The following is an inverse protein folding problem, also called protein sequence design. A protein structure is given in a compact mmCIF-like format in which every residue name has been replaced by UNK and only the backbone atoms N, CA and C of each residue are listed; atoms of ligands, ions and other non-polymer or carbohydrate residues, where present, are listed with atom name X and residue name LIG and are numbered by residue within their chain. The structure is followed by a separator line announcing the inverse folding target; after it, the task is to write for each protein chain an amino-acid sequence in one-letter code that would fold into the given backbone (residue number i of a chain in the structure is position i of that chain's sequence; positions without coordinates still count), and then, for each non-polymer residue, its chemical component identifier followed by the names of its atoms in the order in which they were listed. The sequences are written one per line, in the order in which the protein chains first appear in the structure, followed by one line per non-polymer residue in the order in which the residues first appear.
data_IF_003567863506
#
_entry.id   IF_003567863506
#
_cell.length_a   1.000
_cell.length_b   1.000
_cell.length_c   1.000
_cell.angle_alpha   90.00
_cell.angle_beta   90.00
_cell.angle_gamma   90.00
#
_symmetry.space_group_name_H-M   'P 1'
#
loop_
_entity.id
_entity.type
_entity.pdbx_description
1 polymer ?
#
# COMPACT_ATOMS: atom_id res chain seq x y z
N UNK A 1 14.93 -13.55 -37.37
CA UNK A 1 14.45 -12.23 -36.42
C UNK A 1 16.03 -12.03 -35.82
N UNK A 2 16.66 -10.98 -35.80
CA UNK A 2 18.25 -10.29 -35.54
C UNK A 2 18.29 -10.84 -34.04
N UNK A 3 19.85 -11.08 -33.69
CA UNK A 3 19.79 -10.99 -32.13
C UNK A 3 19.44 -10.23 -31.53
N UNK A 4 19.72 -8.60 -31.99
CA UNK A 4 19.67 -7.31 -31.84
C UNK A 4 17.92 -7.65 -31.12
N UNK A 5 17.10 -7.43 -32.39
CA UNK A 5 15.80 -7.52 -31.91
C UNK A 5 15.04 -9.01 -30.78
N UNK A 6 15.89 -9.72 -31.09
CA UNK A 6 15.75 -10.94 -29.85
C UNK A 6 15.97 -10.54 -27.96
N UNK A 7 16.94 -9.49 -27.95
CA UNK A 7 16.92 -8.85 -26.70
C UNK A 7 16.13 -7.67 -26.92
N UNK A 8 15.55 -6.77 -27.11
CA UNK A 8 14.94 -5.92 -27.45
C UNK A 8 13.51 -6.49 -27.28
N UNK A 9 12.71 -7.71 -27.67
CA UNK A 9 12.10 -8.21 -27.25
C UNK A 9 11.57 -8.97 -26.05
N UNK A 10 12.50 -9.14 -25.69
CA UNK A 10 13.04 -10.18 -24.23
C UNK A 10 12.70 -8.71 -23.12
N UNK A 11 13.42 -8.08 -23.49
CA UNK A 11 13.23 -6.86 -22.17
C UNK A 11 11.90 -6.06 -22.16
N UNK A 12 11.32 -5.87 -23.29
CA UNK A 12 10.01 -5.63 -23.38
C UNK A 12 9.21 -6.46 -22.65
N UNK A 13 9.24 -7.53 -22.63
CA UNK A 13 8.06 -9.28 -22.02
C UNK A 13 8.79 -8.87 -20.32
N UNK A 14 10.26 -9.11 -20.38
CA UNK A 14 10.36 -9.20 -19.29
C UNK A 14 9.69 -7.75 -18.13
N UNK A 15 9.48 -6.60 -18.94
CA UNK A 15 8.88 -5.59 -18.11
C UNK A 15 7.40 -5.53 -17.77
N UNK A 16 6.91 -6.13 -19.08
CA UNK A 16 5.22 -6.42 -19.14
C UNK A 16 4.76 -7.31 -18.77
N UNK A 17 5.21 -8.70 -18.05
CA UNK A 17 4.66 -9.92 -17.58
C UNK A 17 4.37 -9.50 -16.17
N UNK A 18 4.81 -8.70 -15.31
CA UNK A 18 4.14 -8.01 -14.03
C UNK A 18 2.76 -8.00 -13.63
N UNK A 19 2.55 -6.85 -14.63
CA UNK A 19 1.49 -6.15 -14.88
C UNK A 19 0.23 -7.31 -15.54
N UNK A 20 0.60 -7.90 -16.67
CA UNK A 20 0.33 -8.91 -17.01
C UNK A 20 -0.54 -9.69 -15.91
N UNK A 21 0.16 -10.82 -15.01
CA UNK A 21 0.04 -11.50 -13.89
C UNK A 21 -1.12 -10.70 -13.55
N UNK A 22 -0.97 -9.37 -12.97
CA UNK A 22 -1.93 -8.96 -11.97
C UNK A 22 -3.42 -8.92 -12.93
N UNK A 23 -2.97 -8.49 -13.67
CA UNK A 23 -4.27 -8.42 -14.67
C UNK A 23 -4.87 -9.74 -14.80
N UNK A 24 -4.33 -11.10 -14.88
CA UNK A 24 -5.00 -12.21 -14.88
C UNK A 24 -5.29 -12.58 -13.10
N UNK A 25 -4.43 -12.45 -12.42
CA UNK A 25 -5.18 -12.60 -11.10
C UNK A 25 -6.32 -11.88 -11.01
N UNK A 26 -6.59 -10.40 -11.59
CA UNK A 26 -7.64 -9.93 -11.09
C UNK A 26 -8.96 -10.25 -11.78
N UNK A 27 -8.49 -10.56 -13.40
CA UNK A 27 -9.46 -11.30 -14.54
C UNK A 27 -10.17 -12.58 -13.51
N UNK A 28 -8.97 -14.25 -12.84
CA UNK A 28 -9.47 -14.95 -12.20
C UNK A 28 -10.52 -14.60 -10.67
N UNK A 29 -10.30 -13.75 -10.13
CA UNK A 29 -11.26 -13.07 -8.85
C UNK A 29 -12.83 -12.56 -9.78
N UNK A 30 -12.94 -12.04 -11.24
CA UNK A 30 -14.12 -11.52 -11.59
C UNK A 30 -14.71 -12.92 -12.08
N UNK A 31 -14.16 -13.75 -13.03
CA UNK A 31 -14.43 -15.08 -13.15
C UNK A 31 -15.05 -16.05 -12.21
N UNK A 32 -14.20 -16.32 -11.28
CA UNK A 32 -14.66 -16.93 -9.77
C UNK A 32 -15.80 -16.09 -9.63
N UNK A 33 -15.81 -15.12 -8.90
CA UNK A 33 -16.97 -14.16 -8.69
C UNK A 33 -18.59 -14.64 -9.34
N UNK A 34 -18.35 -14.36 -11.08
CA UNK A 34 -19.52 -15.22 -11.80
C UNK A 34 -19.85 -16.39 -11.78
N UNK A 35 -18.69 -17.48 -11.40
CA UNK A 35 -19.13 -18.54 -11.21
C UNK A 35 -19.91 -18.83 -10.02
N UNK A 36 -19.20 -18.15 -8.61
CA UNK A 36 -20.02 -18.05 -7.21
C UNK A 36 -21.67 -17.98 -7.51
N UNK A 37 -21.72 -17.08 -8.26
CA UNK A 37 -23.05 -16.34 -8.82
C UNK A 37 -24.11 -17.09 -9.56
N UNK A 38 -23.73 -18.16 -10.62
CA UNK A 38 -24.26 -18.98 -11.11
C UNK A 38 -24.20 -20.32 -9.82
N UNK A 39 -23.60 -20.51 -9.35
CA UNK A 39 -24.05 -21.63 -8.29
C UNK A 39 -24.95 -20.65 -7.20
N UNK A 40 -24.68 -20.05 -6.52
CA UNK A 40 -25.14 -19.48 -4.98
C UNK A 40 -26.35 -18.81 -5.22
N UNK A 41 -26.60 -17.96 -6.31
CA UNK A 41 -27.47 -17.12 -6.80
C UNK A 41 -27.08 -15.12 -6.31
N UNK A 42 -26.36 -15.64 -5.58
CA UNK A 42 -25.67 -14.33 -4.65
C UNK A 42 -24.67 -13.72 -5.58
N UNK A 43 -24.28 -12.60 -5.58
CA UNK A 43 -23.20 -12.25 -5.92
C UNK A 43 -21.93 -11.49 -4.98
N UNK A 44 -20.81 -12.85 -4.71
CA UNK A 44 -20.22 -12.36 -3.67
C UNK A 44 -19.13 -10.97 -3.58
N UNK A 45 -20.11 -9.86 -3.79
CA UNK A 45 -19.20 -8.29 -3.99
C UNK A 45 -18.23 -7.99 -3.03
N UNK A 46 -17.98 -8.91 -2.18
CA UNK A 46 -16.64 -8.68 -1.12
C UNK A 46 -15.49 -8.90 -1.72
N UNK A 47 -15.48 -10.09 -2.67
CA UNK A 47 -14.66 -11.01 -3.17
C UNK A 47 -13.84 -9.83 -4.53
N UNK A 48 -15.06 -9.56 -5.61
CA UNK A 48 -14.66 -8.75 -6.30
C UNK A 48 -14.19 -7.48 -5.63
N UNK A 49 -14.45 -6.75 -4.84
CA UNK A 49 -13.87 -5.30 -4.14
C UNK A 49 -12.59 -5.65 -3.27
N UNK A 50 -12.12 -7.01 -2.91
CA UNK A 50 -10.91 -7.52 -2.38
C UNK A 50 -9.68 -7.41 -3.06
N UNK A 51 -10.56 -8.19 -4.40
CA UNK A 51 -9.25 -8.60 -5.75
C UNK A 51 -8.89 -6.83 -6.07
N UNK A 52 -10.27 -6.29 -6.67
CA UNK A 52 -10.00 -4.91 -7.21
C UNK A 52 -8.90 -4.04 -6.51
N UNK A 53 -9.09 -4.01 -4.92
CA UNK A 53 -8.28 -3.43 -4.11
C UNK A 53 -6.88 -4.11 -3.83
N UNK A 54 -6.76 -5.45 -4.21
CA UNK A 54 -5.12 -5.90 -3.96
C UNK A 54 -4.58 -5.59 -5.64
N UNK A 55 -5.57 -5.50 -6.78
CA UNK A 55 -4.88 -5.13 -8.23
C UNK A 55 -4.26 -4.04 -8.01
N UNK A 56 -5.26 -2.87 -7.66
CA UNK A 56 -4.48 -2.02 -7.10
C UNK A 56 -3.22 -1.74 -6.77
N UNK A 57 -3.16 -2.05 -5.48
CA UNK A 57 -2.03 -2.08 -5.11
C UNK A 57 -1.08 -2.92 -5.46
N UNK A 58 -1.13 -4.33 -5.88
CA UNK A 58 0.16 -4.65 -7.17
C UNK A 58 0.23 -3.71 -8.21
N UNK A 59 -0.23 -3.21 -8.62
CA UNK A 59 0.05 -2.33 -9.74
C UNK A 59 1.02 -1.09 -9.41
N UNK A 60 0.36 -0.84 -8.09
CA UNK A 60 1.31 0.75 -7.66
C UNK A 60 2.55 -0.24 -7.52
N UNK A 61 3.05 -0.91 -6.59
CA UNK A 61 3.86 -1.64 -6.14
C UNK A 61 4.81 -1.61 -7.70
N UNK A 62 4.39 -2.46 -8.80
CA UNK A 62 5.38 -2.73 -9.66
C UNK A 62 5.24 -1.03 -10.52
N UNK A 63 4.88 -0.28 -10.82
CA UNK A 63 4.88 0.84 -11.38
C UNK A 63 6.37 1.64 -10.78
N UNK A 64 5.98 1.79 -9.09
CA UNK A 64 7.35 2.11 -8.23
C UNK A 64 8.53 0.98 -8.55
N UNK A 65 8.65 0.10 -8.59
CA UNK A 65 9.71 -0.92 -8.89
C UNK A 65 10.38 -0.86 -10.12
N UNK A 66 9.42 -0.53 -11.51
CA UNK A 66 9.76 -0.18 -12.22
C UNK A 66 10.73 1.03 -12.59
N UNK A 67 10.46 2.08 -11.84
CA UNK A 67 10.95 3.67 -11.80
C UNK A 67 12.04 3.26 -10.76
N UNK A 68 11.96 2.54 -10.07
CA UNK A 68 13.82 2.45 -9.18
C UNK A 68 14.79 1.83 -9.55
N UNK A 69 14.45 1.12 -10.62
CA UNK A 69 15.59 0.16 -10.94
C UNK A 69 16.32 0.86 -12.35
N UNK A 70 16.65 2.28 -12.00
CA UNK A 70 17.34 3.48 -12.93
C UNK A 70 18.66 2.89 -12.73
N UNK A 71 18.81 2.90 -11.44
CA UNK A 71 20.37 2.95 -11.06
C UNK A 71 20.74 1.51 -10.12
N UNK A 72 21.84 1.22 -10.18
CA UNK A 72 22.49 0.25 -9.21
C UNK A 72 23.14 -0.09 -8.50
N UNK A 73 22.76 1.49 -7.66
CA UNK A 73 23.27 1.94 -6.46
C UNK A 73 21.94 0.85 -5.43
N UNK A 74 22.58 0.93 -4.28
CA UNK A 74 21.70 0.18 -3.29
C UNK A 74 20.53 1.21 -2.85
N UNK A 75 19.04 1.36 -3.11
CA UNK A 75 18.19 1.72 -2.71
C UNK A 75 17.76 2.89 -1.59
N UNK A 76 18.64 2.26 -0.51
CA UNK A 76 18.96 3.08 0.72
C UNK A 76 20.62 3.04 1.43
N UNK A 77 20.91 4.03 1.79
CA UNK A 77 22.23 4.00 2.50
C UNK A 77 21.86 3.35 3.89
N UNK A 78 22.78 3.58 4.75
CA UNK A 78 22.60 3.28 6.47
C UNK A 78 22.16 4.22 6.74
N UNK A 79 22.63 5.32 6.41
CA UNK A 79 21.86 6.78 6.93
C UNK A 79 20.24 7.25 6.71
N UNK A 80 20.02 6.80 5.63
CA UNK A 80 18.66 7.09 5.21
C UNK A 80 17.47 5.74 6.25
N UNK A 81 18.04 4.42 6.03
CA UNK A 81 17.80 3.84 6.59
C UNK A 81 17.31 4.29 8.33
N UNK A 82 18.17 4.38 8.66
CA UNK A 82 18.61 5.23 10.11
C UNK A 82 17.74 6.42 10.39
N UNK A 83 17.52 6.99 9.33
CA UNK A 83 16.66 8.50 9.41
C UNK A 83 15.39 8.10 9.01
N UNK A 84 14.67 6.88 8.33
CA UNK A 84 13.61 6.93 8.35
C UNK A 84 13.09 5.53 9.70
N UNK A 85 13.49 4.83 10.06
CA UNK A 85 13.42 4.36 11.47
C UNK A 85 13.14 5.34 12.71
N UNK A 86 14.20 6.40 12.43
CA UNK A 86 13.99 7.11 13.64
C UNK A 86 12.67 8.09 13.62
N UNK A 87 12.59 8.49 12.47
CA UNK A 87 11.08 9.09 11.86
C UNK A 87 9.69 8.32 12.75
N UNK A 88 9.92 7.06 11.73
CA UNK A 88 9.09 6.00 12.53
C UNK A 88 8.99 6.10 14.07
N UNK A 89 9.98 5.61 14.54
CA UNK A 89 9.94 5.61 16.11
C UNK A 89 9.23 7.01 17.13
N UNK A 90 9.70 8.36 16.12
CA UNK A 90 9.38 9.90 16.71
C UNK A 90 7.84 9.85 16.38
N UNK A 91 7.30 9.37 15.55
CA UNK A 91 6.19 9.98 15.00
C UNK A 91 5.09 8.87 15.77
N UNK A 92 5.43 7.54 15.58
CA UNK A 92 4.63 6.76 16.58
C UNK A 92 4.27 7.29 18.21
N UNK A 93 5.52 7.83 18.38
CA UNK A 93 5.51 8.26 20.24
C UNK A 93 4.86 8.93 20.09
N UNK A 94 4.74 10.14 19.18
CA UNK A 94 4.08 11.61 19.27
C UNK A 94 2.76 11.36 19.08
N UNK A 95 2.31 10.30 17.91
CA UNK A 95 0.93 9.99 18.02
C UNK A 95 0.33 9.75 19.15
N UNK A 96 1.00 8.83 19.91
CA UNK A 96 0.51 7.50 21.00
C UNK A 96 0.37 8.60 21.90
N UNK A 97 1.08 9.56 22.18
CA UNK A 97 1.10 10.77 23.03
C UNK A 97 -0.05 11.73 23.00
N UNK A 98 -0.25 11.93 21.56
CA UNK A 98 -1.20 13.12 21.63
C UNK A 98 -2.84 11.96 22.02
N UNK A 99 -2.44 10.97 21.51
CA UNK A 99 -3.84 10.07 21.49
C UNK A 99 -4.11 10.05 23.64
N UNK A 100 -3.13 9.76 23.96
CA UNK A 100 -3.35 9.69 25.47
C UNK A 100 -3.73 10.61 26.33
N UNK A 101 -3.35 11.91 25.51
CA UNK A 101 -3.63 13.37 25.98
C UNK A 101 -5.08 13.78 25.76
N UNK A 102 -5.59 13.54 24.36
CA UNK A 102 -6.49 13.71 24.04
C UNK A 102 -7.81 12.55 24.71
N UNK A 103 -7.15 11.44 25.15
CA UNK A 103 -8.37 10.68 25.63
C UNK A 103 -8.56 10.90 27.05
N UNK A 104 -7.61 11.36 27.66
CA UNK A 104 -7.13 11.69 29.05
C UNK A 104 -8.47 13.65 29.51
N UNK A 105 -8.24 14.06 28.22
CA UNK A 105 -8.79 15.42 28.02
C UNK A 105 -10.29 15.04 28.35
N UNK A 106 -11.16 14.13 27.52
CA UNK A 106 -12.09 13.84 26.96
C UNK A 106 -12.35 13.17 28.54
N UNK A 107 -11.93 12.02 29.17
CA UNK A 107 -11.92 11.22 30.77
C UNK A 107 -12.71 12.88 31.37
N UNK A 108 -11.74 13.42 31.25
CA UNK A 108 -11.77 14.76 32.35
C UNK A 108 -12.91 15.49 32.45
N UNK A 109 -13.32 15.47 31.08
CA UNK A 109 -14.80 16.33 30.42
C UNK A 109 -15.76 15.64 31.13
N UNK A 110 -15.57 14.62 31.59
CA UNK A 110 -17.42 13.58 31.73
C UNK A 110 -16.84 12.66 30.98
N UNK A 111 -16.61 12.73 29.41
CA UNK A 111 -16.96 12.11 28.43
C UNK A 111 -16.97 10.08 28.56
N UNK A 112 -17.55 9.30 29.15
CA UNK A 112 -17.85 8.04 29.18
C UNK A 112 -17.19 6.76 27.79
N UNK A 113 -17.56 7.54 26.93
CA UNK A 113 -17.49 7.10 25.68
C UNK A 113 -17.00 7.81 24.47
N UNK A 114 -16.55 7.53 23.46
CA UNK A 114 -16.43 8.14 22.23
C UNK A 114 -16.90 7.26 21.48
N UNK A 115 -16.85 7.88 20.14
CA UNK A 115 -17.19 7.39 18.89
C UNK A 115 -15.92 6.88 17.95
N UNK A 116 -16.22 5.34 17.99
CA UNK A 116 -15.16 4.48 17.04
C UNK A 116 -14.78 5.46 15.91
N UNK A 117 -15.85 5.95 14.92
CA UNK A 117 -15.28 6.86 14.56
C UNK A 117 -14.27 7.93 14.45
N UNK A 118 -14.15 8.95 15.31
CA UNK A 118 -12.83 9.78 15.45
C UNK A 118 -11.40 8.56 15.68
N UNK A 119 -11.59 7.49 16.29
CA UNK A 119 -10.34 6.73 16.39
C UNK A 119 -10.07 6.26 15.05
N UNK A 120 -11.02 6.06 13.90
CA UNK A 120 -10.88 5.77 12.85
C UNK A 120 -10.08 6.67 11.72
N UNK A 121 -10.49 8.21 12.11
CA UNK A 121 -9.94 9.46 11.37
C UNK A 121 -8.53 9.39 11.81
N UNK A 122 -8.43 9.66 13.18
CA UNK A 122 -7.00 9.61 13.80
C UNK A 122 -6.14 8.54 13.09
N UNK A 123 -6.21 7.46 13.26
CA UNK A 123 -5.28 6.28 12.87
C UNK A 123 -4.81 5.99 11.38
N UNK A 124 -6.15 6.51 10.26
CA UNK A 124 -5.98 6.80 8.93
C UNK A 124 -5.11 8.15 8.96
N UNK A 125 -5.88 9.34 9.54
CA UNK A 125 -4.76 10.21 9.55
C UNK A 125 -2.86 9.77 9.78
N UNK A 126 -2.53 8.94 10.53
CA UNK A 126 -1.25 8.64 11.01
C UNK A 126 -0.81 7.80 10.13
N UNK A 127 -1.51 7.15 9.19
CA UNK A 127 -1.16 6.24 8.32
C UNK A 127 -0.45 6.85 7.00
N UNK A 128 -1.49 8.05 6.68
CA UNK A 128 -0.93 9.00 5.31
C UNK A 128 0.08 9.90 5.83
N UNK A 129 0.64 10.33 7.38
CA UNK A 129 1.64 11.16 7.57
C UNK A 129 2.97 10.89 7.73
N UNK A 130 2.92 8.94 7.80
CA UNK A 130 3.85 8.52 8.15
C UNK A 130 4.24 7.80 6.77
N UNK A 131 3.25 7.74 5.90
CA UNK A 131 3.18 7.05 4.55
C UNK A 131 4.32 8.12 3.78
N UNK A 132 4.08 9.27 3.64
CA UNK A 132 4.12 10.21 2.99
C UNK A 132 5.35 11.14 3.85
N UNK A 133 5.38 11.13 4.72
CA UNK A 133 6.64 11.43 5.89
C UNK A 133 7.64 10.88 5.74
N UNK A 134 8.06 9.03 5.52
CA UNK A 134 8.80 8.22 5.31
C UNK A 134 9.12 8.36 3.74
N UNK A 135 8.74 8.70 2.61
CA UNK A 135 9.14 8.94 1.55
C UNK A 135 9.73 9.88 1.03
N UNK A 136 9.43 11.43 1.89
CA UNK A 136 9.76 12.87 2.21
C UNK A 136 11.19 12.45 2.69
N UNK A 137 10.93 11.94 3.60
CA UNK A 137 12.67 11.15 4.52
C UNK A 137 13.74 10.57 3.63
N UNK A 138 12.91 9.40 3.00
CA UNK A 138 13.84 8.87 1.99
C UNK A 138 14.55 9.34 0.80
N UNK A 139 14.04 10.51 0.74
CA UNK A 139 14.24 11.43 -0.47
C UNK A 139 15.70 12.58 0.08
N UNK A 140 15.86 12.85 0.87
CA UNK A 140 17.14 13.42 1.68
C UNK A 140 18.03 12.63 2.32
#
# INVERSE_FOLDING_TARGET
MNVKDRKKWGAFLEKWTPFFIIICTFMGAVLGSILIYFIQGEFPSEVLTAGLIVAVILTIIEVVKQKGKKDNLPEADERIIRNVFRFFAYASHISLAILFIALGVFTLLGNESISIFYLWIFFFSYIWIVGIGSLIIKRR
#
